data_IF_766025346624
#
_entry.id   IF_766025346624
#
_cell.length_a   1.000
_cell.length_b   1.000
_cell.length_c   1.000
_cell.angle_alpha   90.00
_cell.angle_beta   90.00
_cell.angle_gamma   90.00
#
_symmetry.space_group_name_H-M   'P 1'
#
loop_
_entity.id
_entity.type
_entity.pdbx_description
1 polymer ?
#
# COMPACT_ATOMS: atom_id res chain seq x y z
N UNK A 1 11.54 68.53 6.69
CA UNK A 1 9.97 68.43 6.95
C UNK A 1 9.37 67.58 5.49
N UNK A 2 8.64 66.96 5.97
CA UNK A 2 7.38 65.95 5.28
C UNK A 2 7.31 66.14 3.99
N UNK A 3 7.44 64.62 2.90
CA UNK A 3 6.09 64.04 3.69
C UNK A 3 6.17 62.54 2.53
N UNK A 4 6.53 61.59 4.04
CA UNK A 4 6.11 60.23 3.19
C UNK A 4 4.83 59.86 2.83
N UNK A 5 4.64 59.13 1.76
CA UNK A 5 3.96 58.50 0.90
C UNK A 5 4.11 57.60 1.50
N UNK A 6 2.50 56.82 2.19
CA UNK A 6 1.45 56.31 2.81
C UNK A 6 1.08 54.90 1.64
N UNK A 7 1.97 54.24 1.02
CA UNK A 7 0.77 53.03 0.34
C UNK A 7 0.47 52.18 1.21
N UNK A 8 -0.92 52.37 1.85
CA UNK A 8 -1.55 50.99 1.92
C UNK A 8 -1.42 49.76 0.95
N UNK A 9 -0.74 48.93 1.34
CA UNK A 9 -0.43 47.49 0.79
C UNK A 9 -1.78 46.89 1.87
N UNK A 10 -3.14 46.43 1.58
CA UNK A 10 -4.02 45.78 1.87
C UNK A 10 -3.10 44.64 1.67
N UNK A 11 -2.59 43.85 3.10
CA UNK A 11 -1.92 42.77 2.68
C UNK A 11 -3.26 41.74 3.30
N UNK A 12 -4.19 41.45 2.07
CA UNK A 12 -4.98 39.90 2.63
C UNK A 12 -4.46 39.26 3.76
N UNK A 13 -4.64 39.15 5.22
CA UNK A 13 -4.80 38.54 5.93
C UNK A 13 -5.30 37.09 5.75
N UNK A 14 -5.18 35.87 5.82
CA UNK A 14 -6.21 34.57 6.04
C UNK A 14 -5.96 34.24 4.75
N UNK A 15 -5.58 33.00 4.46
CA UNK A 15 -5.90 31.52 4.55
C UNK A 15 -4.18 30.74 4.88
N UNK A 16 -4.06 30.30 6.02
CA UNK A 16 -3.08 29.23 6.07
C UNK A 16 -4.56 28.27 6.55
N UNK A 17 -4.66 27.46 5.59
CA UNK A 17 -5.29 26.49 5.58
C UNK A 17 -4.65 25.39 6.09
N UNK A 18 -4.06 25.00 7.18
CA UNK A 18 -3.80 23.83 7.60
C UNK A 18 -3.99 22.81 6.39
N UNK A 19 -3.05 22.25 6.05
CA UNK A 19 -2.83 21.14 4.78
C UNK A 19 -3.78 20.17 5.20
N UNK A 20 -5.07 20.18 5.25
CA UNK A 20 -6.21 18.84 5.69
C UNK A 20 -5.30 17.61 5.06
N UNK A 21 -4.85 16.59 5.99
CA UNK A 21 -4.30 15.48 5.29
C UNK A 21 -5.48 14.51 4.53
N UNK A 22 -5.66 14.64 3.48
CA UNK A 22 -6.46 13.66 2.27
C UNK A 22 -5.69 12.67 1.68
N UNK A 23 -5.92 11.48 2.03
CA UNK A 23 -5.63 10.83 0.89
C UNK A 23 -6.77 9.92 0.84
N UNK A 24 -6.71 9.15 -0.49
CA UNK A 24 -7.63 8.72 -1.57
C UNK A 24 -7.28 8.00 -1.69
N UNK A 25 -8.39 6.40 -2.54
CA UNK A 25 -7.85 5.25 -2.85
C UNK A 25 -9.08 4.92 -3.95
N UNK A 26 -9.13 4.28 -5.23
CA UNK A 26 -8.17 4.46 -5.80
C UNK A 26 -7.70 5.90 -6.28
N UNK A 27 -5.98 6.00 -6.06
CA UNK A 27 -5.44 6.85 -7.24
C UNK A 27 -5.19 6.38 -8.54
N UNK A 28 -5.16 7.60 -9.65
CA UNK A 28 -4.54 7.18 -10.66
C UNK A 28 -3.77 6.01 -11.52
N UNK A 29 -4.27 4.99 -11.85
CA UNK A 29 -3.74 3.60 -11.86
C UNK A 29 -4.00 3.00 -12.65
N UNK A 30 -3.00 1.91 -13.43
CA UNK A 30 -3.36 0.82 -14.34
C UNK A 30 -3.26 -0.27 -13.87
N UNK A 31 -4.47 -1.03 -14.10
CA UNK A 31 -4.88 -2.23 -13.70
C UNK A 31 -4.26 -3.79 -14.85
N UNK A 32 -5.00 -4.53 -14.33
CA UNK A 32 -4.50 -5.75 -15.72
C UNK A 32 -5.42 -6.96 -15.20
N UNK A 33 -6.53 -7.38 -15.94
CA UNK A 33 -6.76 -9.03 -15.56
C UNK A 33 -6.00 -9.89 -15.40
N UNK A 34 -5.89 -10.62 -14.72
CA UNK A 34 -4.98 -11.89 -14.17
C UNK A 34 -4.85 -12.92 -15.28
N UNK A 35 -5.93 -13.15 -15.95
CA UNK A 35 -5.86 -13.98 -17.03
C UNK A 35 -5.92 -13.60 -18.38
N UNK A 36 -6.79 -12.25 -18.74
CA UNK A 36 -6.53 -11.52 -20.22
C UNK A 36 -5.93 -10.76 -20.17
N UNK A 37 -4.33 -10.43 -19.42
CA UNK A 37 -3.72 -9.49 -19.80
C UNK A 37 -3.79 -7.89 -19.86
N UNK A 38 -5.14 -8.01 -20.01
CA UNK A 38 -5.94 -6.58 -20.91
C UNK A 38 -6.01 -5.53 -19.84
N UNK A 39 -4.83 -4.19 -20.37
CA UNK A 39 -4.96 -2.98 -19.25
C UNK A 39 -6.57 -2.14 -19.26
N UNK A 40 -6.29 -1.44 -18.10
CA UNK A 40 -7.64 -0.66 -17.82
C UNK A 40 -7.01 0.83 -17.13
N UNK A 41 -7.21 1.31 -17.62
CA UNK A 41 -6.69 3.22 -16.31
C UNK A 41 -7.92 3.09 -15.56
N UNK A 42 -7.49 3.09 -14.52
CA UNK A 42 -8.83 3.23 -13.26
C UNK A 42 -8.63 4.99 -12.58
N UNK A 43 -9.29 5.66 -12.85
CA UNK A 43 -9.80 7.09 -11.97
C UNK A 43 -10.64 7.19 -10.95
N UNK A 44 -10.28 7.98 -9.93
CA UNK A 44 -10.96 7.94 -8.66
C UNK A 44 -12.42 8.23 -9.19
N UNK A 45 -12.77 9.15 -9.97
CA UNK A 45 -14.28 9.11 -9.80
C UNK A 45 -15.30 7.88 -10.69
N UNK A 46 -14.52 7.30 -11.78
CA UNK A 46 -14.72 6.15 -12.57
C UNK A 46 -14.93 5.25 -11.89
N UNK A 47 -13.92 5.32 -11.13
CA UNK A 47 -14.26 3.85 -9.76
C UNK A 47 -15.40 3.51 -9.17
N UNK A 48 -15.85 2.68 -9.51
CA UNK A 48 -17.20 1.70 -9.00
C UNK A 48 -17.00 1.31 -7.72
N UNK A 49 -16.18 0.34 -7.23
CA UNK A 49 -15.94 -0.50 -6.64
C UNK A 49 -15.77 0.85 -5.05
N UNK A 50 -15.06 0.08 -4.05
CA UNK A 50 -15.36 0.85 -2.65
C UNK A 50 -14.18 1.94 -2.76
N UNK A 51 -14.07 3.18 -2.56
CA UNK A 51 -13.64 4.27 -2.39
C UNK A 51 -12.98 3.97 -0.82
N UNK A 52 -11.64 4.56 -0.57
CA UNK A 52 -10.87 4.62 0.53
C UNK A 52 -10.86 6.30 0.86
N UNK A 53 -11.52 7.07 2.00
CA UNK A 53 -11.08 8.27 1.89
C UNK A 53 -10.69 8.46 3.95
N UNK A 54 -9.35 8.64 3.21
CA UNK A 54 -8.75 9.67 5.45
C UNK A 54 -8.68 10.84 4.89
N UNK A 55 -9.64 11.84 5.78
CA UNK A 55 -9.72 13.07 5.55
C UNK A 55 -9.34 13.64 7.40
N UNK A 56 -8.82 14.22 7.64
CA UNK A 56 -8.14 14.29 9.02
C UNK A 56 -8.29 13.30 9.93
N UNK A 57 -8.58 13.12 11.19
CA UNK A 57 -9.09 11.83 11.74
C UNK A 57 -10.07 11.00 10.96
N UNK A 58 -10.48 11.15 9.99
CA UNK A 58 -11.93 10.45 9.87
C UNK A 58 -11.19 9.23 8.36
N UNK A 59 -11.38 8.28 8.55
CA UNK A 59 -11.18 7.07 7.82
C UNK A 59 -13.09 6.75 7.41
N UNK A 60 -13.39 6.45 6.13
CA UNK A 60 -14.11 6.29 5.41
C UNK A 60 -14.41 5.58 4.34
N UNK A 61 -15.64 4.88 4.13
CA UNK A 61 -15.59 3.87 2.56
C UNK A 61 -16.67 4.51 2.39
N UNK A 62 -16.88 5.13 0.83
CA UNK A 62 -17.63 5.04 -0.30
C UNK A 62 -17.84 3.93 -1.06
N UNK A 63 -18.96 3.68 -0.70
CA UNK A 63 -20.23 2.84 -1.60
C UNK A 63 -21.55 3.26 -1.06
N UNK A 64 -22.04 3.73 -1.76
CA UNK A 64 -24.02 4.43 -1.73
C UNK A 64 -23.96 4.60 -0.73
N UNK A 65 -23.27 5.99 -0.23
CA UNK A 65 -23.26 7.37 0.56
C UNK A 65 -24.55 8.28 0.37
N UNK A 66 -25.39 7.36 0.25
CA UNK A 66 -27.13 8.04 -0.24
C UNK A 66 -27.79 9.32 0.73
N UNK A 67 -27.43 9.04 2.31
CA UNK A 67 -27.66 9.41 3.02
C UNK A 67 -26.87 9.63 4.73
N UNK A 68 -27.03 10.77 5.59
CA UNK A 68 -26.15 10.86 6.45
C UNK A 68 -25.99 9.34 7.59
N UNK A 69 -27.01 8.65 7.41
CA UNK A 69 -27.07 7.59 8.47
C UNK A 69 -26.32 6.44 7.89
N UNK A 70 -25.92 6.11 6.67
CA UNK A 70 -25.27 5.52 5.78
C UNK A 70 -24.33 6.12 5.93
N UNK A 71 -23.78 7.41 6.16
CA UNK A 71 -22.26 7.82 6.10
C UNK A 71 -21.84 7.78 7.00
N UNK A 72 -22.78 7.98 8.27
CA UNK A 72 -21.96 7.44 9.67
C UNK A 72 -22.06 6.31 10.22
N UNK A 73 -22.64 4.94 9.23
CA UNK A 73 -22.27 3.82 9.89
C UNK A 73 -21.27 3.51 9.48
N UNK A 74 -20.43 4.07 7.99
CA UNK A 74 -19.50 3.55 7.43
C UNK A 74 -18.29 3.98 7.81
N UNK A 75 -18.36 5.51 8.92
CA UNK A 75 -17.54 6.27 9.64
C UNK A 75 -16.42 5.81 10.67
N UNK A 76 -15.17 5.80 10.56
CA UNK A 76 -14.31 5.49 11.65
C UNK A 76 -13.68 7.00 12.24
N UNK A 77 -13.54 7.09 13.21
CA UNK A 77 -12.73 7.83 14.17
C UNK A 77 -10.92 7.50 14.28
N UNK A 78 -10.25 7.49 13.66
CA UNK A 78 -8.87 7.34 13.87
C UNK A 78 -7.69 8.34 14.62
N UNK A 79 -6.89 7.75 15.24
CA UNK A 79 -5.96 8.30 16.37
C UNK A 79 -4.88 8.42 14.86
N UNK A 80 -3.71 8.95 15.57
CA UNK A 80 -2.59 9.71 14.76
C UNK A 80 -1.74 8.24 14.79
N UNK A 81 -1.29 7.89 13.06
CA UNK A 81 -0.63 6.63 12.92
C UNK A 81 0.51 6.27 14.02
N UNK A 82 0.30 4.72 14.06
CA UNK A 82 1.14 4.09 15.36
C UNK A 82 2.25 3.18 14.22
N UNK A 83 3.51 3.24 15.02
CA UNK A 83 4.47 2.45 14.32
C UNK A 83 4.66 1.08 15.22
N UNK A 84 4.56 -0.22 14.91
CA UNK A 84 4.63 -0.80 16.13
C UNK A 84 5.99 -1.32 16.34
N UNK A 85 6.61 -1.33 17.11
CA UNK A 85 8.00 -1.56 17.53
C UNK A 85 8.44 -3.02 17.24
N UNK A 86 7.27 -3.84 18.09
CA UNK A 86 7.54 -4.73 17.47
C UNK A 86 7.54 -5.94 16.54
N UNK A 87 6.88 -5.10 15.80
CA UNK A 87 6.57 -5.68 14.43
C UNK A 87 7.08 -4.90 13.24
N UNK A 88 7.25 -3.23 13.42
CA UNK A 88 7.34 -2.72 11.98
C UNK A 88 6.38 -2.31 11.16
N UNK A 89 4.93 -2.67 11.70
CA UNK A 89 3.79 -2.40 11.31
C UNK A 89 3.21 -1.24 11.33
N UNK A 90 2.11 -0.29 10.57
CA UNK A 90 1.79 0.41 10.78
C UNK A 90 0.46 0.62 11.25
N UNK A 91 -0.17 1.04 12.06
CA UNK A 91 -1.95 0.90 12.37
C UNK A 91 -2.38 2.42 12.73
N UNK A 92 -3.77 2.16 12.65
CA UNK A 92 -4.48 3.56 13.49
C UNK A 92 -5.40 2.60 14.56
N UNK A 93 -5.01 2.86 16.06
CA UNK A 93 -6.42 3.10 16.46
C UNK A 93 -7.75 3.25 16.27
N UNK A 94 -8.80 2.92 15.72
CA UNK A 94 -9.95 3.57 15.23
C UNK A 94 -11.46 3.44 15.66
N UNK A 95 -12.64 4.20 16.38
CA UNK A 95 -13.41 3.55 16.55
C UNK A 95 -14.62 3.59 15.57
N UNK A 96 -15.14 2.60 15.66
CA UNK A 96 -16.24 2.27 13.91
C UNK A 96 -17.65 3.10 14.46
N UNK A 97 -18.21 4.13 14.14
CA UNK A 97 -19.11 5.34 14.86
C UNK A 97 -20.67 4.97 14.65
N UNK A 98 -20.69 3.73 13.51
CA UNK A 98 -22.25 3.00 13.73
C UNK A 98 -22.17 2.02 15.03
N UNK A 99 -21.52 1.10 14.92
CA UNK A 99 -21.60 0.08 15.95
C UNK A 99 -20.88 0.54 17.37
N UNK A 100 -19.96 1.78 17.34
CA UNK A 100 -18.99 2.11 18.47
C UNK A 100 -17.93 1.03 18.61
N UNK A 101 -17.31 0.20 18.54
CA UNK A 101 -16.54 -0.53 18.60
C UNK A 101 -15.20 0.11 18.48
N UNK A 102 -14.23 -0.27 19.23
CA UNK A 102 -12.87 0.32 18.55
C UNK A 102 -12.07 -0.96 18.43
N UNK A 103 -11.09 -0.48 17.35
CA UNK A 103 -10.95 -1.56 16.30
C UNK A 103 -9.47 -1.20 16.08
N UNK A 104 -8.46 -2.04 15.63
CA UNK A 104 -7.37 -1.81 14.70
C UNK A 104 -7.16 -1.97 13.45
N UNK A 105 -6.46 -0.71 12.75
CA UNK A 105 -7.07 -0.61 11.05
C UNK A 105 -5.53 -0.37 10.91
N UNK A 106 -4.64 -1.77 10.10
CA UNK A 106 -3.15 -1.72 9.80
C UNK A 106 -3.38 -1.31 8.78
N UNK A 107 -2.18 -0.36 8.03
CA UNK A 107 -2.05 0.76 7.02
C UNK A 107 -0.95 0.26 6.20
N UNK A 108 -1.07 -0.49 4.88
CA UNK A 108 -0.32 -0.44 4.08
C UNK A 108 -0.17 0.67 2.62
N UNK A 109 1.01 1.57 2.99
CA UNK A 109 0.41 2.76 1.94
C UNK A 109 2.14 2.55 1.59
N UNK A 110 1.65 3.10 -0.08
CA UNK A 110 2.64 3.79 -1.01
C UNK A 110 2.42 5.05 -1.12
N UNK A 111 3.56 5.25 -2.29
CA UNK A 111 2.91 6.77 -2.92
C UNK A 111 1.36 6.82 -3.92
N UNK A 112 1.06 5.88 -4.34
CA UNK A 112 0.15 5.56 -5.01
C UNK A 112 -1.39 5.14 -4.69
N UNK A 113 -1.14 4.36 -3.75
CA UNK A 113 -1.95 3.62 -2.96
C UNK A 113 -2.03 3.29 -1.46
N UNK A 114 -2.94 2.83 -1.23
CA UNK A 114 -3.33 2.71 0.45
C UNK A 114 -4.43 1.19 0.38
N UNK A 115 -3.39 0.41 1.36
CA UNK A 115 -4.66 -0.78 1.73
C UNK A 115 -4.57 -0.48 3.24
N UNK A 116 -5.71 -0.75 3.86
CA UNK A 116 -6.24 -1.03 4.94
C UNK A 116 -6.57 -2.40 5.49
N UNK A 117 -6.07 -2.55 6.52
CA UNK A 117 -6.53 -4.11 7.23
C UNK A 117 -7.23 -4.04 8.41
N UNK A 118 -8.32 -4.52 8.51
CA UNK A 118 -8.91 -3.87 10.21
C UNK A 118 -8.50 -5.54 10.53
N UNK A 119 -8.24 -5.22 12.00
CA UNK A 119 -7.93 -6.64 12.84
C UNK A 119 -9.48 -6.48 13.88
N UNK A 120 -10.42 -7.67 13.78
CA UNK A 120 -11.30 -7.73 14.26
C UNK A 120 -10.67 -9.52 15.54
N UNK A 121 -10.79 -9.18 16.61
CA UNK A 121 -10.98 -9.92 17.44
C UNK A 121 -12.56 -10.73 18.08
N UNK A 122 -12.82 -11.97 17.13
CA UNK A 122 -14.18 -12.39 17.65
C UNK A 122 -13.75 -14.07 18.12
N UNK A 123 -14.06 -14.70 19.51
CA UNK A 123 -14.23 -15.53 20.14
C UNK A 123 -12.97 -16.35 20.72
N UNK A 124 -12.02 -15.11 20.59
CA UNK A 124 -10.53 -15.19 20.10
C UNK A 124 -9.72 -15.77 19.49
N UNK A 125 -10.53 -15.53 18.23
CA UNK A 125 -9.96 -15.93 17.05
C UNK A 125 -9.94 -14.82 16.57
N UNK A 126 -8.65 -14.42 15.56
CA UNK A 126 -8.11 -13.23 14.80
C UNK A 126 -8.93 -13.10 13.68
N UNK A 127 -9.63 -12.41 13.10
CA UNK A 127 -10.18 -12.14 12.06
C UNK A 127 -9.29 -10.78 11.15
N UNK A 128 -8.85 -10.59 9.87
CA UNK A 128 -8.48 -9.89 9.39
C UNK A 128 -9.39 -9.35 7.90
N UNK A 129 -9.82 -8.47 7.82
CA UNK A 129 -11.13 -7.85 7.14
C UNK A 129 -10.66 -6.73 6.61
N UNK A 130 -11.05 -6.76 5.43
CA UNK A 130 -10.41 -5.95 3.74
C UNK A 130 -9.28 -5.79 3.74
N UNK A 131 -8.64 -5.32 2.76
CA UNK A 131 -7.43 -5.10 2.37
C UNK A 131 -6.34 -6.30 2.12
N UNK A 132 -6.76 -7.61 2.39
CA UNK A 132 -6.20 -8.87 2.68
C UNK A 132 -7.29 -10.18 2.23
N UNK A 133 -6.34 -10.69 1.36
CA UNK A 133 -6.37 -12.15 1.03
C UNK A 133 -6.87 -13.43 1.77
N UNK A 134 -8.13 -13.30 1.93
CA UNK A 134 -8.66 -14.57 2.98
C UNK A 134 -8.02 -16.10 2.08
N UNK A 135 -6.61 -16.73 2.50
CA UNK A 135 -7.12 -18.14 2.23
C UNK A 135 -5.59 -18.59 2.94
N UNK A 136 -5.91 -19.27 4.18
CA UNK A 136 -5.28 -19.94 4.83
C UNK A 136 -4.37 -21.08 4.34
N UNK A 137 -2.86 -20.95 3.79
CA UNK A 137 -1.55 -22.17 3.81
C UNK A 137 -0.16 -21.83 3.29
N UNK A 138 0.38 -21.74 4.39
CA UNK A 138 1.67 -21.68 4.21
C UNK A 138 1.99 -23.41 3.56
N UNK A 139 0.95 -23.92 3.43
CA UNK A 139 1.00 -25.45 3.05
C UNK A 139 0.78 -25.56 1.27
N UNK A 140 -0.01 -24.27 0.78
CA UNK A 140 0.11 -24.70 -0.60
C UNK A 140 1.27 -24.78 -1.47
N UNK A 141 1.34 -25.53 -2.70
CA UNK A 141 1.84 -25.67 -3.64
C UNK A 141 2.10 -23.95 -4.72
N UNK A 142 3.10 -24.34 -5.15
CA UNK A 142 3.61 -22.93 -6.35
C UNK A 142 2.44 -22.81 -7.09
N UNK A 143 2.17 -23.86 -7.74
CA UNK A 143 1.48 -23.96 -9.13
C UNK A 143 -0.90 -23.76 -7.96
N UNK A 144 -0.57 -24.10 -6.94
CA UNK A 144 -1.94 -23.67 -6.01
C UNK A 144 -1.75 -22.51 -5.83
N UNK A 145 -0.91 -21.23 -5.68
CA UNK A 145 -0.65 -20.06 -5.38
C UNK A 145 -0.71 -19.19 -6.72
N UNK A 146 0.02 -20.08 -7.48
CA UNK A 146 -0.22 -19.19 -9.49
C UNK A 146 -1.55 -19.30 -9.50
N UNK A 147 -2.72 -20.05 -9.52
CA UNK A 147 -4.17 -19.91 -9.69
C UNK A 147 -4.91 -19.58 -8.71
N UNK A 148 -4.41 -18.96 -7.23
CA UNK A 148 -5.46 -18.12 -6.38
C UNK A 148 -4.62 -17.10 -6.84
N UNK A 149 -3.35 -16.30 -7.68
CA UNK A 149 -3.10 -15.57 -7.97
C UNK A 149 -4.43 -14.70 -9.68
N UNK A 150 -4.61 -15.99 -10.02
CA UNK A 150 -5.65 -15.70 -11.30
C UNK A 150 -7.26 -15.56 -10.58
N UNK A 151 -7.73 -16.73 -10.09
CA UNK A 151 -8.85 -16.20 -9.60
C UNK A 151 -9.36 -17.00 -8.14
N UNK A 152 -10.72 -16.46 -7.53
CA UNK A 152 -10.79 -16.70 -6.46
C UNK A 152 -12.38 -17.69 -6.60
N UNK A 153 -13.07 -18.30 -5.50
CA UNK A 153 -14.00 -18.48 -5.58
C UNK A 153 -15.17 -18.01 -4.80
N UNK A 154 -16.00 -17.14 -4.72
CA UNK A 154 -16.62 -16.52 -4.26
C UNK A 154 -18.38 -17.15 -4.66
N UNK A 155 -18.87 -17.87 -3.59
CA UNK A 155 -20.43 -18.39 -3.59
C UNK A 155 -19.92 -19.95 -4.54
N UNK A 156 -20.94 -20.03 -5.52
CA UNK A 156 -20.58 -21.17 -6.17
C UNK A 156 -19.86 -20.32 -7.70
N UNK A 157 -19.40 -19.47 -7.38
CA UNK A 157 -19.23 -18.85 -8.96
C UNK A 157 -17.42 -18.31 -8.78
N UNK A 158 -16.66 -18.49 -9.90
CA UNK A 158 -15.31 -17.84 -9.99
C UNK A 158 -15.35 -16.77 -10.62
N UNK A 159 -14.51 -16.04 -9.74
CA UNK A 159 -13.93 -14.35 -10.29
C UNK A 159 -12.74 -14.15 -10.13
N UNK A 160 -12.43 -13.38 -11.30
CA UNK A 160 -10.94 -13.05 -11.80
C UNK A 160 -9.99 -12.03 -11.40
N UNK A 161 -9.05 -12.21 -10.80
CA UNK A 161 -8.31 -11.18 -10.25
C UNK A 161 -7.56 -9.69 -11.02
N UNK A 162 -7.82 -8.36 -10.79
CA UNK A 162 -7.01 -7.63 -11.50
C UNK A 162 -5.25 -7.38 -11.31
N UNK A 163 -5.01 -6.80 -11.58
CA UNK A 163 -3.96 -6.39 -10.53
C UNK A 163 -3.37 -5.13 -10.69
N UNK A 164 -2.99 -3.73 -9.99
CA UNK A 164 -2.33 -2.92 -10.05
C UNK A 164 -1.13 -3.48 -10.79
N UNK A 165 -0.30 -2.51 -11.67
CA UNK A 165 0.56 -2.87 -12.56
C UNK A 165 1.99 -2.10 -11.81
N UNK A 166 2.69 -2.76 -10.95
CA UNK A 166 3.69 -3.03 -10.70
C UNK A 166 4.82 -1.89 -11.32
N UNK A 167 4.42 -1.65 -12.78
CA UNK A 167 5.85 -1.33 -13.73
C UNK A 167 6.89 -2.20 -13.73
N UNK A 168 7.09 -3.43 -13.21
CA UNK A 168 7.80 -3.86 -13.62
C UNK A 168 8.00 -5.20 -14.82
N UNK A 169 8.87 -5.57 -15.24
CA UNK A 169 9.08 -6.44 -16.27
C UNK A 169 9.29 -7.61 -16.02
N UNK A 170 10.84 -7.31 -15.01
CA UNK A 170 11.53 -9.07 -14.27
C UNK A 170 12.22 -8.56 -12.97
N UNK A 171 12.65 -9.82 -12.29
CA UNK A 171 13.53 -9.27 -11.18
C UNK A 171 14.20 -10.89 -11.90
N UNK A 172 15.80 -10.39 -11.45
CA UNK A 172 16.83 -11.51 -11.09
C UNK A 172 17.62 -11.03 -10.51
N UNK A 173 18.37 -12.28 -9.40
CA UNK A 173 18.52 -12.13 -8.02
C UNK A 173 20.22 -13.05 -8.52
N UNK A 174 20.95 -12.28 -7.45
CA UNK A 174 21.88 -13.54 -7.35
C UNK A 174 22.21 -14.75 -6.44
N UNK A 175 20.72 -14.68 -5.17
CA UNK A 175 20.83 -16.01 -5.33
C UNK A 175 19.09 -16.01 -5.04
N UNK A 176 18.73 -16.80 -4.58
CA UNK A 176 17.34 -17.07 -3.69
C UNK A 176 16.84 -18.52 -2.71
N UNK A 177 16.53 -18.08 -1.67
CA UNK A 177 16.22 -19.49 -0.21
C UNK A 177 15.48 -20.00 -1.35
N UNK A 178 15.72 -21.61 -0.88
CA UNK A 178 14.96 -22.98 -1.15
C UNK A 178 15.54 -23.15 -0.05
N UNK A 179 14.27 -23.91 0.89
CA UNK A 179 14.15 -24.85 2.05
C UNK A 179 13.24 -25.76 1.92
N UNK A 180 13.00 -27.05 2.70
CA UNK A 180 11.69 -27.85 3.09
C UNK A 180 11.05 -27.63 4.20
N UNK A 181 10.28 -27.09 3.93
CA UNK A 181 8.66 -27.15 4.43
C UNK A 181 7.91 -28.08 4.60
N UNK A 182 7.64 -29.16 5.90
CA UNK A 182 6.92 -30.19 5.79
C UNK A 182 6.45 -31.04 5.05
N UNK A 183 7.89 -31.66 4.62
CA UNK A 183 8.30 -32.06 3.51
C UNK A 183 8.28 -31.73 1.48
N UNK A 184 7.75 -30.57 1.42
CA UNK A 184 7.80 -30.15 0.58
C UNK A 184 8.99 -28.73 0.26
N UNK A 185 9.74 -28.63 -0.89
CA UNK A 185 10.54 -27.84 -1.23
C UNK A 185 9.67 -26.44 -1.53
N UNK A 186 10.48 -25.52 -1.15
CA UNK A 186 9.92 -24.01 -0.92
C UNK A 186 11.04 -23.08 -1.28
N UNK A 187 10.42 -22.16 -2.03
CA UNK A 187 11.04 -21.58 -2.85
C UNK A 187 10.65 -19.81 -2.50
N UNK A 188 11.82 -18.21 -2.38
CA UNK A 188 11.70 -17.73 -2.41
C UNK A 188 12.05 -16.44 -3.63
N UNK A 189 11.43 -16.86 -4.76
CA UNK A 189 12.04 -15.81 -5.82
C UNK A 189 11.70 -14.97 -6.40
N UNK A 190 12.66 -14.60 -7.32
CA UNK A 190 12.75 -12.83 -7.01
C UNK A 190 11.07 -12.55 -8.36
N UNK A 191 11.00 -13.51 -8.99
CA UNK A 191 9.53 -13.30 -9.85
C UNK A 191 8.53 -12.63 -8.70
N UNK A 192 8.39 -13.42 -7.27
CA UNK A 192 7.17 -12.98 -6.81
C UNK A 192 7.55 -11.14 -6.17
N UNK A 193 8.30 -10.82 -6.13
CA UNK A 193 8.09 -9.47 -6.05
C UNK A 193 7.37 -8.54 -6.66
N UNK A 194 6.86 -8.95 -7.77
CA UNK A 194 5.44 -8.25 -8.58
C UNK A 194 4.69 -8.11 -8.78
N UNK A 195 3.92 -6.93 -8.96
CA UNK A 195 2.12 -7.24 -8.94
C UNK A 195 1.17 -7.70 -7.81
N UNK A 196 1.64 -6.96 -6.20
CA UNK A 196 1.30 -7.06 -5.02
C UNK A 196 0.06 -6.63 -4.77
N UNK A 197 -0.60 -5.73 -5.60
CA UNK A 197 -1.99 -5.08 -5.02
C UNK A 197 -3.13 -5.28 -6.17
N UNK A 198 -4.16 -6.31 -5.43
CA UNK A 198 -5.11 -6.58 -6.66
C UNK A 198 -6.30 -6.27 -6.27
N UNK A 199 -7.57 -6.78 -6.79
CA UNK A 199 -8.78 -6.90 -6.42
C UNK A 199 -9.73 -7.77 -7.43
N UNK A 200 -10.94 -8.02 -6.88
CA UNK A 200 -11.70 -9.32 -7.68
C UNK A 200 -12.39 -8.27 -8.38
N UNK A 201 -12.77 -8.32 -9.85
CA UNK A 201 -13.42 -7.77 -11.35
C UNK A 201 -14.48 -8.00 -10.59
N UNK A 202 -15.10 -6.43 -11.30
CA UNK A 202 -16.73 -5.84 -10.84
C UNK A 202 -17.80 -7.01 -10.94
N UNK A 203 -18.84 -6.45 -10.61
CA UNK A 203 -19.48 -7.06 -10.05
C UNK A 203 -19.84 -8.26 -8.93
N UNK A 204 -19.03 -7.92 -7.46
CA UNK A 204 -18.97 -8.73 -6.51
C UNK A 204 -18.90 -7.49 -5.62
N UNK A 205 -19.87 -7.75 -4.36
CA UNK A 205 -19.18 -7.02 -3.13
C UNK A 205 -18.49 -6.91 -2.21
N UNK A 206 -17.61 -7.27 -2.73
CA UNK A 206 -16.02 -7.78 -2.45
C UNK A 206 -14.89 -7.44 -2.60
N UNK A 207 -15.01 -6.67 -3.72
CA UNK A 207 -13.80 -5.68 -4.54
C UNK A 207 -13.01 -5.04 -3.55
N UNK A 208 -12.53 -5.03 -2.86
CA UNK A 208 -11.66 -3.92 -2.19
C UNK A 208 -10.26 -5.02 -3.06
N UNK A 209 -9.57 -3.21 -2.60
CA UNK A 209 -8.09 -3.42 -3.11
C UNK A 209 -7.47 -4.39 -1.76
N UNK A 210 -7.03 -5.26 -2.22
CA UNK A 210 -6.29 -6.00 -1.19
C UNK A 210 -4.27 -6.28 -1.41
N UNK A 211 -4.15 -6.72 -0.60
CA UNK A 211 -2.51 -6.97 -0.62
C UNK A 211 -2.41 -8.86 -0.78
N UNK A 212 -1.72 -8.75 -2.12
CA UNK A 212 -2.12 -10.13 -2.59
C UNK A 212 -0.55 -11.06 -1.44
N UNK A 213 -1.04 -11.55 -0.82
CA UNK A 213 0.01 -12.43 0.02
C UNK A 213 0.00 -13.94 -0.07
N UNK A 214 -0.66 -14.11 -1.29
CA UNK A 214 -0.76 -15.80 -1.99
C UNK A 214 1.26 -16.00 -2.02
N UNK A 215 1.67 -15.13 -2.46
CA UNK A 215 3.11 -15.29 -3.12
C UNK A 215 3.86 -14.97 -1.50
N UNK A 216 4.97 -15.48 -1.71
CA UNK A 216 6.17 -15.29 -0.82
C UNK A 216 6.92 -14.14 -0.91
N UNK A 217 8.28 -13.58 0.10
CA UNK A 217 8.86 -12.88 -0.37
C UNK A 217 9.92 -12.95 -1.62
N UNK A 218 11.04 -12.36 -1.71
CA UNK A 218 11.87 -12.76 -1.91
C UNK A 218 12.96 -12.68 -0.69
N UNK A 219 13.58 -14.04 -0.67
CA UNK A 219 14.92 -14.18 0.54
C UNK A 219 16.12 -14.51 -0.63
N UNK A 220 17.29 -13.65 -0.03
CA UNK A 220 18.60 -13.76 -0.63
C UNK A 220 19.02 -15.25 0.02
N UNK A 221 19.48 -15.98 -0.87
CA UNK A 221 19.61 -17.86 -0.34
C UNK A 221 21.19 -18.41 0.02
N UNK A 222 21.86 -17.03 0.44
CA UNK A 222 23.35 -17.16 0.81
C UNK A 222 23.57 -17.37 2.61
N UNK A 223 25.10 -18.04 2.98
CA UNK A 223 24.89 -18.33 4.04
C UNK A 223 24.60 -16.74 5.13
N UNK A 224 24.31 -16.73 6.20
CA UNK A 224 24.61 -14.71 6.64
C UNK A 224 23.77 -13.76 6.21
N UNK A 225 23.85 -12.61 6.18
CA UNK A 225 23.17 -11.68 6.55
C UNK A 225 22.55 -11.28 4.56
N UNK A 226 23.09 -11.83 3.71
CA UNK A 226 23.56 -11.46 2.52
C UNK A 226 23.83 -10.31 1.87
N UNK A 227 24.54 -9.75 2.88
CA UNK A 227 25.00 -8.57 2.29
C UNK A 227 26.25 -8.39 0.94
N UNK A 228 25.97 -7.39 -0.02
CA UNK A 228 26.75 -8.19 -1.59
C UNK A 228 25.69 -8.58 -2.43
N UNK A 229 24.76 -9.26 -1.69
CA UNK A 229 23.27 -10.27 -2.85
C UNK A 229 23.02 -8.70 -3.66
N UNK A 230 22.27 -9.14 -4.13
CA UNK A 230 21.70 -8.08 -5.28
C UNK A 230 20.31 -8.93 -6.08
N UNK A 231 19.82 -7.53 -6.56
CA UNK A 231 18.88 -7.63 -7.50
C UNK A 231 18.39 -6.65 -8.51
N UNK A 232 17.96 -7.37 -9.41
CA UNK A 232 18.24 -6.51 -11.15
C UNK A 232 17.08 -6.86 -11.39
N UNK A 233 16.32 -5.12 -12.07
CA UNK A 233 15.01 -4.96 -11.87
C UNK A 233 15.07 -4.61 -13.25
N UNK A 234 14.49 -4.78 -13.82
CA UNK A 234 13.99 -4.49 -15.59
C UNK A 234 12.47 -3.59 -15.27
N UNK A 235 12.59 -2.75 -15.77
CA UNK A 235 10.98 -2.14 -15.75
C UNK A 235 10.16 -2.01 -17.13
N UNK A 236 8.81 -1.73 -17.26
CA UNK A 236 8.08 -1.98 -18.14
C UNK A 236 8.53 -0.26 -18.99
N UNK A 237 8.52 0.32 -18.11
CA UNK A 237 8.77 2.05 -18.81
C UNK A 237 9.94 2.74 -17.83
N UNK A 238 10.17 3.73 -18.39
CA UNK A 238 10.78 5.00 -17.83
C UNK A 238 10.62 5.64 -16.43
N UNK A 239 11.39 5.18 -15.28
CA UNK A 239 11.09 5.78 -14.05
C UNK A 239 12.47 6.19 -13.72
N UNK A 240 12.40 7.70 -12.51
CA UNK A 240 13.53 8.21 -11.45
C UNK A 240 12.96 7.43 -10.26
N UNK A 241 12.12 6.78 -10.06
CA UNK A 241 11.83 6.54 -8.88
C UNK A 241 11.69 4.94 -8.69
N UNK A 242 11.92 4.28 -8.02
CA UNK A 242 11.18 2.88 -7.73
C UNK A 242 10.56 3.19 -5.84
N UNK A 243 10.04 1.83 -5.97
CA UNK A 243 9.12 1.71 -4.83
C UNK A 243 9.41 0.14 -3.95
N UNK A 244 9.72 0.14 -2.82
CA UNK A 244 10.51 -0.99 -2.55
C UNK A 244 9.35 -1.24 -0.45
N UNK A 245 8.94 -2.45 -0.96
CA UNK A 245 8.00 -2.97 0.14
C UNK A 245 9.57 -4.27 0.62
N UNK A 246 10.07 -3.42 1.86
CA UNK A 246 11.51 -4.06 2.39
C UNK A 246 10.89 -4.96 3.23
N UNK A 247 11.84 -6.36 3.58
CA UNK A 247 11.61 -6.89 4.83
C UNK A 247 9.71 -8.43 4.19
N UNK A 248 10.06 -9.32 5.52
CA UNK A 248 8.89 -10.31 4.90
C UNK A 248 8.12 -9.54 5.14
N UNK A 249 7.12 -9.11 4.51
CA UNK A 249 5.20 -8.56 5.16
C UNK A 249 4.61 -9.05 4.82
N UNK A 250 4.12 -9.98 5.56
CA UNK A 250 2.88 -11.36 5.98
C UNK A 250 1.98 -10.43 7.16
N UNK A 251 0.38 -10.02 6.71
CA UNK A 251 -0.19 -9.97 7.94
C UNK A 251 -1.10 -11.08 8.70
N UNK A 252 -0.64 -12.15 8.43
CA UNK A 252 -1.04 -13.34 9.44
C UNK A 252 0.12 -13.59 10.37
N UNK A 253 1.50 -13.70 9.71
CA UNK A 253 2.32 -13.33 10.71
C UNK A 253 3.71 -12.47 10.62
N UNK A 254 2.91 -11.28 11.11
CA UNK A 254 3.91 -9.83 11.60
C UNK A 254 4.85 -9.96 11.81
N UNK A 255 5.27 -11.15 12.48
CA UNK A 255 6.18 -11.38 13.26
C UNK A 255 7.39 -11.47 12.39
N UNK A 256 7.02 -12.18 11.20
CA UNK A 256 7.90 -12.47 10.27
C UNK A 256 9.14 -11.17 9.85
N UNK A 257 8.21 -10.21 9.32
CA UNK A 257 9.29 -8.56 9.58
C UNK A 257 10.32 -8.44 9.98
N UNK A 258 9.89 -8.67 11.46
CA UNK A 258 11.36 -8.42 12.69
C UNK A 258 12.20 -9.70 12.88
N UNK A 259 11.74 -10.75 12.77
CA UNK A 259 12.15 -11.90 12.68
C UNK A 259 13.54 -12.39 11.77
N UNK A 260 13.51 -11.65 10.57
CA UNK A 260 13.57 -11.39 9.15
C UNK A 260 14.94 -10.66 9.31
N UNK A 261 16.41 -10.77 8.34
CA UNK A 261 16.80 -9.53 7.65
C UNK A 261 15.71 -8.40 7.11
N UNK A 262 16.45 -7.32 7.05
CA UNK A 262 15.51 -6.31 6.29
C UNK A 262 16.53 -5.17 5.57
N UNK A 263 16.79 -4.88 4.50
CA UNK A 263 17.21 -3.77 3.95
C UNK A 263 17.39 -2.59 4.99
N UNK A 264 18.55 -2.16 5.10
CA UNK A 264 19.10 -1.04 5.97
C UNK A 264 19.28 0.04 5.06
N UNK A 265 21.00 -0.42 4.47
CA UNK A 265 21.46 0.52 2.74
C UNK A 265 21.98 -0.50 1.78
N UNK A 266 21.35 0.52 0.84
CA UNK A 266 21.25 -0.40 -0.53
C UNK A 266 22.15 0.78 -1.55
N UNK A 267 22.64 -0.11 -1.96
CA UNK A 267 23.15 0.60 -3.56
C UNK A 267 22.26 0.75 -4.56
N UNK A 268 21.90 1.56 -5.45
CA UNK A 268 21.23 1.56 -6.72
C UNK A 268 22.25 1.60 -7.78
N UNK A 269 22.24 0.88 -8.72
CA UNK A 269 22.90 1.28 -10.10
C UNK A 269 22.28 1.09 -11.24
N UNK A 270 22.87 1.85 -12.31
CA UNK A 270 22.04 1.77 -13.63
C UNK A 270 23.42 1.75 -14.96
N UNK A 271 23.48 1.12 -15.96
CA UNK A 271 24.73 1.68 -16.86
C UNK A 271 23.65 2.48 -17.92
N UNK A 272 22.40 2.67 -18.10
CA UNK A 272 21.85 3.27 -19.57
C UNK A 272 20.50 4.36 -18.22
N UNK A 273 20.64 5.51 -18.29
CA UNK A 273 22.13 6.14 -17.80
C UNK A 273 22.97 5.79 -16.84
N UNK A 274 24.35 6.02 -16.90
CA UNK A 274 25.13 5.85 -16.03
C UNK A 274 24.50 6.12 -14.41
N UNK A 275 24.66 5.99 -13.59
CA UNK A 275 24.58 6.46 -11.79
C UNK A 275 24.67 5.14 -11.17
N UNK A 276 25.33 5.84 -9.46
CA UNK A 276 25.11 4.82 -8.41
C UNK A 276 24.90 5.59 -7.16
N UNK A 277 24.20 5.27 -6.71
CA UNK A 277 23.41 6.16 -5.18
C UNK A 277 23.58 4.79 -4.50
N UNK A 278 23.62 5.39 -2.58
CA UNK A 278 23.55 4.59 -1.54
C UNK A 278 22.15 5.15 -0.89
N UNK A 279 21.24 4.46 -0.47
CA UNK A 279 20.14 5.12 -0.02
C UNK A 279 19.72 3.84 1.13
N UNK A 280 19.48 4.83 2.34
CA UNK A 280 19.27 3.74 3.55
C UNK A 280 17.14 4.15 3.83
N UNK A 281 17.18 2.81 4.10
CA UNK A 281 15.46 2.65 4.18
C UNK A 281 15.01 2.51 5.38
N UNK A 282 14.15 3.45 5.11
CA UNK A 282 13.63 3.33 7.17
C UNK A 282 12.67 1.84 7.27
N UNK A 283 13.04 1.62 8.67
CA UNK A 283 12.65 0.26 9.59
C UNK A 283 11.33 0.55 9.97
N UNK A 284 10.50 0.41 9.11
CA UNK A 284 8.84 -0.07 8.90
C UNK A 284 8.08 -0.95 7.79
N UNK A 285 6.77 -0.96 8.01
CA UNK A 285 6.26 -1.87 6.92
C UNK A 285 5.54 -0.37 6.39
N UNK A 286 6.27 -0.25 4.73
CA UNK A 286 5.20 0.50 3.93
C UNK A 286 6.30 0.02 2.22
N UNK A 287 5.46 0.67 1.63
CA UNK A 287 6.35 0.91 0.36
C UNK A 287 7.12 2.24 0.43
N UNK A 288 8.38 1.83 0.29
CA UNK A 288 9.20 3.13 0.71
C UNK A 288 10.07 3.75 -0.72
N UNK A 289 9.59 4.63 -1.37
CA UNK A 289 10.57 5.85 -2.31
C UNK A 289 11.94 5.66 -2.61
N UNK A 290 12.31 5.32 -3.52
CA UNK A 290 13.76 5.38 -3.70
C UNK A 290 14.11 6.20 -4.80
N UNK A 291 14.21 7.32 -4.89
CA UNK A 291 14.42 8.42 -6.26
C UNK A 291 16.08 7.62 -6.75
N UNK A 292 15.66 7.90 -7.72
CA UNK A 292 16.70 7.91 -8.69
C UNK A 292 17.10 8.84 -9.37
N UNK A 293 18.35 9.51 -9.42
CA UNK A 293 19.18 10.32 -10.39
C UNK A 293 18.42 11.02 -11.72
N UNK A 294 18.17 9.80 -12.26
CA UNK A 294 17.89 10.03 -13.82
C UNK A 294 16.61 8.93 -14.15
N UNK A 295 15.71 9.22 -15.05
CA UNK A 295 15.14 7.95 -15.73
C UNK A 295 15.73 6.84 -15.90
N UNK A 296 15.41 5.73 -16.13
CA UNK A 296 16.08 4.38 -16.33
C UNK A 296 14.98 3.50 -16.75
N UNK A 297 15.06 2.12 -17.79
CA UNK A 297 14.72 1.26 -17.61
C UNK A 297 15.39 0.10 -16.77
N UNK A 298 16.14 0.01 -15.89
CA UNK A 298 16.83 -0.75 -15.75
C UNK A 298 17.39 -0.05 -14.61
N UNK A 299 17.44 -0.93 -13.42
CA UNK A 299 18.63 -0.52 -11.93
C UNK A 299 19.38 -2.09 -11.45
N UNK A 300 20.11 -2.26 -10.43
CA UNK A 300 20.61 -3.01 -9.85
C UNK A 300 20.93 -2.92 -8.36
N UNK A 301 20.25 -3.39 -7.53
CA UNK A 301 20.09 -3.23 -6.26
C UNK A 301 20.98 -3.56 -5.06
N UNK A 302 22.13 -3.89 -4.63
CA UNK A 302 22.83 -4.36 -3.88
C UNK A 302 23.06 -3.91 -2.47
N UNK A 303 22.52 -5.22 -1.27
CA UNK A 303 22.71 -4.93 -0.01
C UNK A 303 24.47 -4.83 0.21
N UNK A 304 23.72 -3.29 1.27
CA UNK A 304 25.19 -2.81 1.54
C UNK A 304 24.91 -3.12 3.09
N UNK A 305 24.00 -2.71 3.78
CA UNK A 305 24.01 -3.10 5.16
C UNK A 305 22.36 -3.53 5.71
N UNK A 306 21.52 -4.39 6.48
CA UNK A 306 20.84 -4.57 6.79
C UNK A 306 20.38 -4.57 8.14
N UNK A 307 19.39 -4.57 8.37
CA UNK A 307 18.54 -4.16 10.00
C UNK A 307 18.45 -5.48 10.48
N UNK A 308 19.04 -6.28 11.27
CA UNK A 308 19.43 -7.67 12.08
C UNK A 308 17.63 -8.18 11.93
N UNK A 309 17.32 -9.24 11.61
CA UNK A 309 16.35 -10.36 12.10
C UNK A 309 16.57 -10.57 13.79
N UNK A 310 15.80 -10.88 14.67
CA UNK A 310 15.24 -11.27 15.53
C UNK A 310 15.91 -13.09 15.74
N UNK A 311 15.75 -13.56 14.52
CA UNK A 311 16.11 -15.15 14.12
C UNK A 311 16.27 -15.69 12.62
N UNK A 312 16.37 -14.98 12.24
CA UNK A 312 16.85 -15.81 10.70
C UNK A 312 17.70 -14.34 10.28
N UNK A 313 18.89 -14.99 9.48
CA UNK A 313 19.63 -14.11 8.81
C UNK A 313 19.37 -13.92 7.46
N UNK A 314 18.40 -14.43 6.65
CA UNK A 314 17.64 -14.35 5.09
C UNK A 314 17.35 -12.81 5.08
N UNK A 315 17.72 -12.19 4.22
CA UNK A 315 17.16 -10.26 4.05
C UNK A 315 16.63 -10.78 3.30
N UNK A 316 15.38 -10.28 3.47
CA UNK A 316 13.73 -10.74 2.88
C UNK A 316 13.55 -9.09 2.10
N UNK A 317 12.81 -9.28 0.79
CA UNK A 317 11.99 -8.06 0.44
C UNK A 317 10.87 -8.81 -0.25
N UNK A 318 9.49 -7.98 -0.15
CA UNK A 318 8.59 -8.37 0.18
C UNK A 318 7.83 -7.50 -1.97
N UNK A 319 8.20 -6.30 -1.72
CA UNK A 319 7.56 -6.10 -2.97
C UNK A 319 8.68 -5.04 -3.76
N UNK A 320 8.45 -5.05 -5.10
CA UNK A 320 9.23 -3.70 -5.90
C UNK A 320 8.17 -3.52 -7.13
N UNK A 321 8.17 -2.29 -6.80
CA UNK A 321 7.15 -1.06 -8.03
C UNK A 321 7.75 -0.04 -8.45
N UNK A 322 6.92 0.59 -9.41
CA UNK A 322 7.42 1.92 -9.91
C UNK A 322 6.52 2.65 -9.40
N UNK A 323 6.31 4.02 -9.39
CA UNK A 323 4.90 5.17 -9.45
C UNK A 323 4.31 4.83 -10.20
N UNK A 324 2.77 4.72 -9.90
CA UNK A 324 1.68 4.97 -11.22
C UNK A 324 2.10 5.32 -12.20
N UNK A 325 1.86 5.52 -13.44
CA UNK A 325 1.57 6.27 -14.65
C UNK A 325 0.63 7.30 -14.48
N UNK A 326 0.48 8.30 -14.46
CA UNK A 326 -0.62 9.31 -13.79
C UNK A 326 -1.20 10.16 -15.49
N UNK A 327 -2.50 10.26 -15.74
CA UNK A 327 -2.40 11.10 -17.25
C UNK A 327 -2.58 12.65 -16.68
N UNK A 328 -2.47 12.77 -15.32
CA UNK A 328 -2.62 13.97 -14.58
C UNK A 328 -2.01 14.26 -13.22
N UNK A 329 -1.51 15.25 -12.80
CA UNK A 329 -1.34 15.61 -11.78
C UNK A 329 -1.74 15.59 -10.48
N UNK A 330 -1.15 15.18 -8.97
CA UNK A 330 -1.77 14.53 -7.66
C UNK A 330 -2.84 15.79 -7.31
N UNK A 331 -2.22 16.75 -7.54
CA UNK A 331 -3.22 18.49 -7.22
C UNK A 331 -4.26 18.28 -8.34
N UNK A 332 -4.47 17.64 -9.33
CA UNK A 332 -5.57 18.19 -10.26
C UNK A 332 -6.47 16.87 -9.81
N UNK A 333 -5.83 15.55 -9.46
CA UNK A 333 -7.06 14.39 -9.44
C UNK A 333 -7.10 14.91 -7.47
N UNK A 334 -6.44 15.19 -6.51
CA UNK A 334 -6.73 16.14 -5.44
C UNK A 334 -8.31 17.14 -5.72
N UNK A 335 -7.90 17.85 -6.58
CA UNK A 335 -8.82 18.71 -6.82
C UNK A 335 -10.64 18.18 -6.83
N UNK A 336 -10.41 16.76 -7.93
CA UNK A 336 -11.50 16.26 -8.41
C UNK A 336 -12.35 15.47 -7.37
N UNK A 337 -11.22 14.80 -6.29
CA UNK A 337 -11.79 14.32 -5.42
C UNK A 337 -12.68 14.81 -4.22
N UNK A 338 -12.06 16.27 -3.90
CA UNK A 338 -12.23 17.14 -3.20
C UNK A 338 -14.00 18.00 -3.41
N UNK A 339 -13.83 17.85 -4.78
CA UNK A 339 -15.22 18.16 -5.84
C UNK A 339 -16.05 16.98 -5.50
N UNK A 340 -15.91 15.73 -5.91
CA UNK A 340 -16.82 14.84 -5.69
C UNK A 340 -17.29 14.62 -4.48
N UNK A 341 -16.44 14.54 -3.47
CA UNK A 341 -17.03 15.10 -1.89
C UNK A 341 -17.42 15.93 -1.27
N UNK A 342 -17.82 16.94 -2.01
CA UNK A 342 -18.38 18.11 -1.75
C UNK A 342 -20.09 18.06 -2.74
N UNK A 343 -20.29 16.84 -3.46
CA UNK A 343 -21.42 16.73 -4.43
C UNK A 343 -21.61 15.81 -3.85
N UNK A 344 -21.50 14.63 -2.87
CA UNK A 344 -21.69 13.56 -2.61
C UNK A 344 -21.67 14.14 -0.92
N UNK A 345 -22.07 15.43 -0.21
CA UNK A 345 -22.44 15.98 0.63
C UNK A 345 -21.49 15.15 2.06
N UNK A 346 -20.56 14.57 1.69
CA UNK A 346 -19.55 14.50 2.76
C UNK A 346 -18.92 15.09 3.89
N UNK A 347 -18.36 16.42 3.35
CA UNK A 347 -18.22 18.02 4.31
C UNK A 347 -19.71 17.68 5.29
N UNK A 348 -20.53 17.79 4.47
CA UNK A 348 -21.66 19.13 5.49
C UNK A 348 -21.80 17.39 6.60
N UNK A 349 -21.98 16.50 6.44
CA UNK A 349 -22.08 15.03 7.36
C UNK A 349 -21.03 15.39 8.26
N UNK A 350 -19.66 15.28 7.98
CA UNK A 350 -18.68 15.48 8.80
C UNK A 350 -18.77 16.43 9.46
N UNK A 351 -19.34 17.91 9.62
CA UNK A 351 -19.92 18.57 10.33
C UNK A 351 -20.45 18.63 10.97
N UNK A 352 -22.19 17.87 10.71
CA UNK A 352 -22.87 17.60 11.47
C UNK A 352 -22.83 16.46 12.63
N UNK A 353 -22.00 15.46 12.44
CA UNK A 353 -21.23 14.79 13.49
C UNK A 353 -20.55 15.36 13.93
N UNK A 354 -19.49 16.05 13.54
CA UNK A 354 -18.86 17.30 14.89
C UNK A 354 -19.93 17.83 15.47
N UNK A 355 -20.94 18.18 15.16
CA UNK A 355 -21.93 18.97 16.51
C UNK A 355 -22.44 18.28 17.49
N UNK A 356 -22.99 16.91 16.80
CA UNK A 356 -23.71 15.55 17.44
C UNK A 356 -23.10 15.43 18.63
N UNK A 357 -21.59 15.60 18.22
CA UNK A 357 -20.48 15.31 19.89
C UNK A 357 -20.52 16.21 20.43
N UNK A 358 -20.15 17.31 20.39
CA UNK A 358 -20.11 18.84 20.86
C UNK A 358 -21.36 18.77 21.44
N UNK A 359 -22.19 18.66 21.37
CA UNK A 359 -23.69 18.75 21.76
C UNK A 359 -23.86 17.76 23.24
N UNK A 360 -23.14 16.52 23.13
CA UNK A 360 -23.30 15.17 24.34
C UNK A 360 -22.51 15.49 25.09
N UNK A 361 -21.10 16.20 25.31
CA UNK A 361 -19.99 16.50 26.27
C UNK A 361 -20.35 17.83 26.43
#
# INVERSE_FOLDING_TARGET
MKGKMVSVFLIMLTVFLNAQELLWFPMDSTWFGANTGKKSTVQFIEYNDFKIIIYNKFLFFLNNTDNYDNFKSLLYEISEIIIDSSTGYRYYNAKHLGSKENTRIYLLQSKDYIIIIEKKIENNVVNLMYGFDHIENYKKSIEEMIEHRRRARVGDGFFEYEYIDSGIKSVDASSYLTETIANKMVDYKPAYLINRICKLQENIDVSFPIFDNFMRCWAEGVPGDGIGQWLEVEFTRFSDEIMILNGYVDFRNMSAYKNNNRLKKIRVESEQPKFSIEYTLPDYVAYHSVPLPQKTKKVKITILEVYKGLKYDDTCVTAIALPQERTRSIEEEKQEVIQYLRKIHVFEYLERYKKEIRNKN
#
